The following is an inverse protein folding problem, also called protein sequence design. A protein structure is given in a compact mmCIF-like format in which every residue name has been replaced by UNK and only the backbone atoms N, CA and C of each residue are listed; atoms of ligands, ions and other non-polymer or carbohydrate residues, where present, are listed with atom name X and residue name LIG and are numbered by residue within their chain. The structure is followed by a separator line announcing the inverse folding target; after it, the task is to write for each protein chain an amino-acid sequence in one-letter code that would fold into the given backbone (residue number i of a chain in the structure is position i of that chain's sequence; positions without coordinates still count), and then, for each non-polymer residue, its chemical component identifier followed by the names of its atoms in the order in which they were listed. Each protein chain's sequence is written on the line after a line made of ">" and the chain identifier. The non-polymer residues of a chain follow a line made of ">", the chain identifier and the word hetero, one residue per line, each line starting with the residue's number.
data_IF_557828704415
#
_entry.id   IF_557828704415
#
_cell.length_a   1.000
_cell.length_b   1.000
_cell.length_c   1.000
_cell.angle_alpha   90.00
_cell.angle_beta   90.00
_cell.angle_gamma   90.00
#
_symmetry.space_group_name_H-M   'P 1'
#
loop_
_entity.id
_entity.type
_entity.pdbx_description
1 polymer ?
#
# COMPACT_ATOMS: atom_id res chain seq x y z
N UNK A 1 17.11 2.81 7.39
CA UNK A 1 17.40 1.03 6.34
C UNK A 1 17.31 1.19 5.40
N UNK A 2 15.93 1.43 4.30
CA UNK A 2 15.90 1.17 3.33
C UNK A 2 16.54 1.69 2.13
N UNK A 3 17.00 3.17 2.22
CA UNK A 3 17.44 4.08 1.16
C UNK A 3 18.81 3.38 0.78
N UNK A 4 19.31 3.14 1.98
CA UNK A 4 20.70 2.81 1.81
C UNK A 4 20.85 1.69 1.36
N UNK A 5 20.03 0.46 1.69
CA UNK A 5 20.33 -1.11 0.92
C UNK A 5 19.94 -0.30 -0.59
N UNK A 6 19.55 -0.09 -0.94
CA UNK A 6 18.61 0.75 -2.75
C UNK A 6 19.55 1.81 -3.44
N UNK A 7 20.61 2.81 -2.70
CA UNK A 7 21.55 3.29 -3.24
C UNK A 7 22.51 2.14 -3.74
N UNK A 8 22.71 0.98 -3.23
CA UNK A 8 24.07 0.19 -3.28
C UNK A 8 23.16 -1.02 -4.76
N UNK A 9 22.05 -0.66 -4.93
CA UNK A 9 21.61 -1.82 -6.15
C UNK A 9 20.80 -0.72 -7.41
N UNK A 10 20.58 0.40 -6.97
CA UNK A 10 20.05 1.30 -8.16
C UNK A 10 19.74 3.04 -7.71
N UNK A 11 20.02 4.20 -8.51
CA UNK A 11 19.95 5.43 -7.84
C UNK A 11 18.72 6.16 -7.18
N UNK A 12 18.58 6.50 -6.48
CA UNK A 12 17.65 6.98 -5.92
C UNK A 12 17.68 8.82 -5.96
N UNK A 13 16.84 9.51 -5.62
CA UNK A 13 16.49 10.70 -5.73
C UNK A 13 16.06 10.51 -4.37
N UNK A 14 16.65 12.24 -3.97
CA UNK A 14 15.66 12.92 -2.52
C UNK A 14 15.29 13.88 -3.58
N UNK A 15 13.94 13.75 -2.88
CA UNK A 15 13.28 15.06 -3.58
C UNK A 15 12.77 16.60 -2.35
N UNK A 16 13.34 17.58 -2.63
CA UNK A 16 12.72 18.79 -1.71
C UNK A 16 11.95 20.04 -2.24
N UNK A 17 10.60 19.83 -1.69
CA UNK A 17 10.10 21.16 -2.25
C UNK A 17 10.94 22.34 -1.70
N UNK A 18 9.65 23.71 -2.64
CA UNK A 18 10.42 24.82 -2.26
C UNK A 18 10.17 25.17 -0.87
N UNK A 19 10.58 26.05 -0.51
CA UNK A 19 10.76 26.66 1.03
C UNK A 19 9.32 27.32 1.55
N UNK A 20 8.74 28.26 0.67
CA UNK A 20 7.47 28.67 0.72
C UNK A 20 6.20 27.46 0.42
N UNK A 21 6.49 26.58 -0.05
CA UNK A 21 5.33 25.88 -1.01
C UNK A 21 5.55 24.26 -0.67
N UNK A 22 6.53 23.66 -0.12
CA UNK A 22 6.83 22.75 -0.50
C UNK A 22 6.45 21.89 -1.62
N UNK A 23 6.36 20.46 -1.35
CA UNK A 23 6.24 19.84 -2.10
C UNK A 23 4.49 19.79 -2.92
N UNK A 24 3.85 19.58 -4.06
CA UNK A 24 2.56 19.21 -4.13
C UNK A 24 2.16 17.51 -3.88
N UNK A 25 0.79 17.04 -3.92
CA UNK A 25 0.25 16.26 -3.94
C UNK A 25 0.93 15.38 -4.69
N UNK A 26 0.85 15.99 -6.06
CA UNK A 26 1.18 15.02 -7.62
C UNK A 26 2.98 14.83 -7.35
N UNK A 27 3.28 15.73 -6.64
CA UNK A 27 4.91 15.39 -6.37
C UNK A 27 5.57 14.60 -5.88
N UNK A 28 4.24 14.46 -4.72
CA UNK A 28 4.19 13.58 -3.10
C UNK A 28 3.83 11.99 -3.97
N UNK A 29 2.81 11.87 -5.09
CA UNK A 29 2.23 10.85 -5.62
C UNK A 29 3.66 10.13 -6.41
N UNK A 30 4.40 10.56 -6.88
CA UNK A 30 5.59 9.97 -7.73
C UNK A 30 6.84 9.30 -6.75
N UNK A 31 6.69 9.85 -5.36
CA UNK A 31 7.79 9.54 -3.97
C UNK A 31 7.21 7.86 -3.84
N UNK A 32 8.28 7.04 -3.57
CA UNK A 32 7.81 5.59 -2.83
C UNK A 32 7.70 5.74 -1.58
N UNK A 33 8.59 6.80 -1.23
CA UNK A 33 8.49 6.94 0.85
C UNK A 33 8.51 8.64 0.94
N UNK A 34 7.73 8.83 2.22
CA UNK A 34 7.46 9.97 2.42
C UNK A 34 8.24 10.11 3.94
N UNK A 35 9.29 11.42 3.87
CA UNK A 35 10.24 11.29 5.04
C UNK A 35 9.63 12.60 5.80
N UNK A 36 9.53 12.80 6.86
CA UNK A 36 9.54 14.32 7.78
C UNK A 36 10.20 13.94 8.72
N UNK A 37 11.37 15.31 8.79
CA UNK A 37 12.22 15.74 10.07
C UNK A 37 11.12 15.72 11.07
N UNK A 38 11.23 15.05 12.43
CA UNK A 38 10.55 15.63 13.55
C UNK A 38 11.03 16.99 13.86
N UNK A 39 10.10 17.88 14.01
CA UNK A 39 9.86 19.25 14.20
C UNK A 39 9.29 19.55 15.47
N UNK A 40 9.73 20.86 16.58
CA UNK A 40 8.58 20.89 17.68
C UNK A 40 7.21 21.56 16.84
N UNK A 41 5.98 21.29 17.60
CA UNK A 41 4.95 22.06 17.49
C UNK A 41 4.71 23.00 16.99
N UNK A 42 5.60 24.03 17.61
CA UNK A 42 5.34 25.80 17.64
C UNK A 42 5.95 25.74 16.14
N UNK A 43 7.16 25.06 15.91
CA UNK A 43 7.73 25.53 14.37
C UNK A 43 7.91 24.05 13.34
N UNK A 44 6.80 23.93 12.81
CA UNK A 44 6.67 22.85 12.31
C UNK A 44 7.30 22.78 10.85
N UNK A 45 8.11 24.21 10.28
CA UNK A 45 8.72 24.60 8.83
C UNK A 45 10.17 24.53 9.40
N UNK A 46 11.08 23.68 8.60
CA UNK A 46 12.56 24.12 8.85
C UNK A 46 12.99 24.50 7.06
N UNK A 47 13.72 25.41 7.37
CA UNK A 47 14.68 25.87 6.52
C UNK A 47 15.31 24.77 5.29
N UNK A 48 15.19 24.88 4.11
CA UNK A 48 15.56 24.45 2.98
C UNK A 48 16.96 23.61 3.54
N UNK A 49 17.85 24.33 3.60
CA UNK A 49 19.20 24.16 3.90
C UNK A 49 19.64 23.10 4.83
N UNK A 50 18.84 23.51 5.93
CA UNK A 50 18.65 22.68 7.41
C UNK A 50 18.43 21.00 7.23
N UNK A 51 17.39 21.48 6.14
CA UNK A 51 16.49 19.84 5.78
C UNK A 51 17.20 19.09 5.01
N UNK A 52 18.27 19.57 4.18
CA UNK A 52 18.91 18.87 3.37
C UNK A 52 20.32 18.15 4.20
N UNK A 53 20.76 19.30 5.22
CA UNK A 53 22.18 18.93 5.62
C UNK A 53 21.56 17.62 6.65
N UNK A 54 20.42 17.69 7.36
CA UNK A 54 19.78 16.65 8.26
C UNK A 54 20.10 15.42 7.70
N UNK A 55 18.94 15.24 5.96
CA UNK A 55 18.94 13.99 5.24
C UNK A 55 20.35 13.55 4.69
N UNK A 56 21.85 14.81 4.68
CA UNK A 56 22.48 14.14 4.02
C UNK A 56 23.36 13.63 4.90
N UNK A 57 23.41 14.26 5.85
CA UNK A 57 24.05 13.59 7.55
C UNK A 57 23.77 12.27 8.14
N UNK A 58 22.34 12.09 8.08
CA UNK A 58 21.76 10.70 8.14
C UNK A 58 22.18 9.89 7.47
N UNK A 59 22.38 10.19 5.76
CA UNK A 59 22.80 9.49 4.98
C UNK A 59 24.25 8.95 5.17
N UNK A 60 25.19 9.71 5.64
CA UNK A 60 26.48 9.77 5.84
C UNK A 60 27.01 8.52 7.06
N UNK A 61 26.20 8.95 8.43
CA UNK A 61 26.01 8.41 9.56
C UNK A 61 26.42 7.15 9.53
N UNK A 62 27.00 6.43 11.03
CA UNK A 62 27.16 4.84 10.92
C UNK A 62 25.83 4.92 11.49
N UNK A 63 25.06 3.64 10.61
CA UNK A 63 23.54 2.82 11.04
C UNK A 63 23.56 2.79 12.28
N UNK A 64 24.72 2.26 13.34
CA UNK A 64 24.40 1.17 14.56
C UNK A 64 24.60 2.32 15.23
N UNK A 65 24.64 3.69 15.42
CA UNK A 65 23.86 4.54 16.23
C UNK A 65 23.29 5.49 15.98
N UNK A 66 22.08 5.07 15.48
CA UNK A 66 20.84 5.76 15.49
C UNK A 66 19.35 5.08 16.00
N UNK A 67 18.88 5.51 16.47
CA UNK A 67 17.60 4.63 17.12
C UNK A 67 17.02 4.02 16.38
N UNK A 68 16.43 2.82 16.54
CA UNK A 68 15.76 1.96 15.64
C UNK A 68 14.21 2.50 15.70
N UNK A 69 13.16 2.95 14.14
CA UNK A 69 12.68 3.46 14.07
C UNK A 69 11.51 2.60 14.29
N UNK A 70 10.40 3.47 14.98
CA UNK A 70 8.83 2.83 14.93
C UNK A 70 8.68 1.61 13.79
N UNK A 71 8.12 0.45 14.25
CA UNK A 71 7.71 -0.52 13.08
C UNK A 71 6.25 0.15 13.13
N UNK A 72 5.77 0.15 11.98
CA UNK A 72 4.18 0.44 11.71
C UNK A 72 3.19 -0.47 11.92
N UNK A 73 2.13 -0.16 12.86
CA UNK A 73 1.07 -1.19 13.24
C UNK A 73 0.84 -1.91 12.25
N UNK A 74 0.71 -3.20 12.05
CA UNK A 74 0.02 -3.85 11.08
C UNK A 74 -1.41 -3.97 11.60
N UNK A 75 -1.66 -4.22 10.12
CA UNK A 75 -3.30 -4.56 10.26
C UNK A 75 -3.55 -6.19 11.20
N UNK A 76 -4.83 -5.67 11.90
CA UNK A 76 -5.05 -6.83 12.74
C UNK A 76 -5.55 -8.16 12.03
N UNK A 77 -5.52 -9.05 12.68
CA UNK A 77 -6.13 -10.32 11.72
C UNK A 77 -7.42 -10.07 11.04
N UNK A 78 -8.26 -9.42 11.87
CA UNK A 78 -9.95 -9.64 11.84
C UNK A 78 -10.14 -8.51 10.17
N UNK A 79 -8.89 -7.59 10.61
CA UNK A 79 -8.84 -6.48 9.35
C UNK A 79 -8.57 -7.53 7.84
N UNK A 80 -7.68 -7.84 8.12
CA UNK A 80 -7.21 -9.04 7.38
C UNK A 80 -8.26 -9.56 6.25
N UNK A 81 -8.50 -10.71 7.22
CA UNK A 81 -9.88 -11.53 6.68
C UNK A 81 -10.85 -11.04 6.18
N UNK A 82 -11.33 -9.52 6.54
CA UNK A 82 -12.49 -8.59 6.11
C UNK A 82 -12.03 -8.36 4.64
N UNK A 83 -10.63 -7.67 4.04
CA UNK A 83 -10.09 -7.47 2.94
C UNK A 83 -10.12 -8.68 2.09
N UNK A 84 -9.84 -9.89 2.88
CA UNK A 84 -9.40 -11.44 2.16
C UNK A 84 -10.73 -11.67 1.71
N UNK A 85 -11.90 -11.62 2.49
CA UNK A 85 -13.31 -12.05 2.00
C UNK A 85 -14.02 -11.23 0.71
N UNK A 86 -13.77 -10.14 1.22
CA UNK A 86 -14.57 -9.03 0.24
C UNK A 86 -13.57 -9.05 -1.20
N UNK A 87 -12.28 -9.37 -1.19
CA UNK A 87 -11.44 -9.61 -2.67
C UNK A 87 -11.90 -10.78 -2.95
N UNK A 88 -11.82 -11.61 -2.51
CA UNK A 88 -12.38 -13.41 -3.25
C UNK A 88 -13.94 -12.71 -3.62
N UNK A 89 -14.84 -12.52 -2.91
CA UNK A 89 -16.08 -12.14 -3.84
C UNK A 89 -16.23 -11.13 -4.82
N UNK A 90 -15.54 -10.19 -5.02
CA UNK A 90 -14.81 -9.21 -6.01
C UNK A 90 -14.29 -10.38 -7.50
N UNK A 91 -13.47 -11.08 -6.28
CA UNK A 91 -12.36 -12.17 -7.66
C UNK A 91 -13.49 -12.81 -8.55
N UNK A 92 -14.72 -13.49 -7.79
CA UNK A 92 -15.71 -14.41 -8.02
C UNK A 92 -16.93 -13.76 -8.92
N UNK A 93 -17.21 -12.32 -8.96
CA UNK A 93 -17.97 -11.59 -9.30
C UNK A 93 -17.27 -11.09 -10.63
N UNK A 94 -16.16 -10.78 -10.72
CA UNK A 94 -15.40 -10.61 -11.84
C UNK A 94 -15.50 -11.97 -12.91
N UNK A 95 -15.40 -13.09 -12.63
CA UNK A 95 -15.11 -14.26 -13.06
C UNK A 95 -13.66 -15.13 -12.98
N UNK A 96 -12.44 -14.15 -12.11
CA UNK A 96 -11.04 -14.68 -12.01
C UNK A 96 -11.35 -15.76 -11.06
N UNK A 97 -12.37 -16.03 -10.19
CA UNK A 97 -12.29 -17.32 -8.99
C UNK A 97 -13.94 -18.24 -10.06
N UNK A 98 -13.64 -19.44 -10.57
CA UNK A 98 -14.57 -19.86 -11.07
C UNK A 98 -15.54 -20.87 -10.06
N UNK A 99 -16.41 -20.63 -9.66
CA UNK A 99 -17.64 -21.12 -8.24
C UNK A 99 -17.60 -23.05 -9.01
N UNK A 100 -17.65 -23.59 -10.09
CA UNK A 100 -17.45 -24.56 -9.98
C UNK A 100 -17.28 -25.08 -11.52
N UNK A 101 -15.77 -26.38 -11.89
CA UNK A 101 -15.70 -26.43 -13.00
C UNK A 101 -16.78 -27.58 -13.71
N UNK A 102 -17.65 -27.18 -14.57
CA UNK A 102 -19.10 -28.15 -14.98
C UNK A 102 -18.26 -28.62 -16.12
N UNK A 103 -17.17 -29.37 -15.46
CA UNK A 103 -17.25 -30.31 -16.84
C UNK A 103 -15.57 -31.57 -16.50
N UNK A 104 -15.53 -32.03 -17.33
CA UNK A 104 -13.88 -32.61 -17.28
C UNK A 104 -12.86 -32.70 -16.84
N UNK A 105 -12.84 -31.24 -16.74
CA UNK A 105 -11.29 -30.71 -15.97
C UNK A 105 -11.60 -30.69 -14.35
N UNK A 106 -11.36 -32.20 -13.88
CA UNK A 106 -10.96 -32.07 -12.08
C UNK A 106 -9.53 -31.52 -11.75
N UNK A 107 -8.82 -30.64 -12.48
CA UNK A 107 -7.61 -30.43 -11.63
C UNK A 107 -7.63 -28.84 -11.53
N UNK A 108 -8.58 -27.85 -11.98
CA UNK A 108 -8.81 -26.26 -11.56
C UNK A 108 -10.14 -26.49 -10.77
N UNK A 109 -9.68 -27.13 -9.69
CA UNK A 109 -10.70 -26.68 -8.18
C UNK A 109 -10.46 -25.20 -8.06
N UNK A 110 -11.95 -24.49 -7.72
CA UNK A 110 -11.52 -22.80 -7.01
C UNK A 110 -10.81 -23.06 -5.77
N UNK A 111 -10.75 -23.99 -4.66
CA UNK A 111 -10.19 -23.39 -3.06
C UNK A 111 -8.54 -23.81 -3.40
N UNK A 112 -7.74 -24.27 -4.25
CA UNK A 112 -6.67 -23.80 -4.11
C UNK A 112 -6.17 -22.43 -5.28
N UNK A 113 -6.92 -21.69 -5.51
CA UNK A 113 -6.99 -20.25 -5.74
C UNK A 113 -6.97 -19.70 -4.68
N UNK A 114 -8.29 -19.80 -3.97
CA UNK A 114 -8.62 -19.03 -2.70
C UNK A 114 -7.33 -19.38 -1.97
N UNK A 115 -6.90 -20.11 -1.89
CA UNK A 115 -5.58 -20.19 -0.69
C UNK A 115 -4.13 -19.41 -1.27
N UNK A 116 -4.07 -19.64 -2.31
CA UNK A 116 -3.14 -18.63 -2.86
C UNK A 116 -3.47 -17.20 -2.68
N UNK A 117 -4.72 -16.81 -2.60
CA UNK A 117 -4.69 -15.25 -2.86
C UNK A 117 -5.04 -15.15 -0.98
N UNK A 118 -5.44 -15.75 -0.17
CA UNK A 118 -5.16 -16.02 1.31
C UNK A 118 -4.31 -15.83 1.82
N UNK A 119 -2.87 -16.72 1.42
CA UNK A 119 -1.52 -16.59 1.28
C UNK A 119 -1.09 -15.18 1.07
N UNK A 120 -1.05 -14.86 0.11
CA UNK A 120 -0.85 -13.56 -1.31
C UNK A 120 -1.17 -12.04 0.50
N UNK A 121 -2.48 -12.11 0.68
CA UNK A 121 -2.83 -10.95 1.22
C UNK A 121 -2.05 -11.23 2.95
N UNK A 122 -1.95 -12.13 3.25
CA UNK A 122 -0.88 -12.42 4.51
C UNK A 122 0.22 -11.94 4.75
N UNK A 123 0.95 -12.62 3.03
CA UNK A 123 2.56 -12.16 2.56
C UNK A 123 3.01 -10.60 2.68
N UNK A 124 1.74 -9.65 2.22
CA UNK A 124 1.75 -8.12 2.02
C UNK A 124 2.08 -7.25 3.40
N UNK A 125 1.78 -8.03 4.39
CA UNK A 125 1.89 -7.54 5.54
C UNK A 125 1.25 -5.90 5.77
N UNK A 126 0.34 -5.92 5.43
CA UNK A 126 -0.21 -4.53 5.23
C UNK A 126 -0.12 -3.63 6.56
N UNK A 127 0.05 -2.59 6.63
CA UNK A 127 -0.25 -1.76 8.02
C UNK A 127 -2.01 -1.57 7.82
N UNK A 128 -1.97 -1.34 8.96
CA UNK A 128 -3.76 -1.18 9.19
C UNK A 128 -4.45 0.36 8.34
N UNK A 129 -3.40 1.55 8.34
CA UNK A 129 -4.26 2.94 7.34
C UNK A 129 -4.54 1.68 5.98
N UNK A 130 -3.58 0.93 5.00
CA UNK A 130 -3.30 0.39 3.95
C UNK A 130 -4.52 -0.91 3.94
N UNK A 131 -4.74 -1.53 5.20
CA UNK A 131 -5.82 -2.21 5.00
C UNK A 131 -7.26 -1.58 4.89
N UNK A 132 -7.46 -0.65 5.81
CA UNK A 132 -8.70 0.39 5.63
C UNK A 132 -8.74 0.83 3.95
N UNK A 133 -7.88 1.32 3.55
CA UNK A 133 -7.54 2.07 2.29
C UNK A 133 -7.98 1.21 0.88
N UNK A 134 -7.17 -0.27 1.10
CA UNK A 134 -7.72 -1.10 0.51
C UNK A 134 -8.96 -1.67 0.20
N UNK A 135 -9.98 -1.67 1.61
CA UNK A 135 -11.68 -2.06 1.77
C UNK A 135 -12.21 -1.10 1.03
N UNK A 136 -12.00 0.14 1.51
CA UNK A 136 -12.54 0.82 0.49
C UNK A 136 -12.46 0.83 -1.07
N UNK A 137 -11.39 0.55 -1.46
CA UNK A 137 -11.15 0.29 -2.99
C UNK A 137 -12.02 -0.68 -3.52
N UNK A 138 -11.75 -2.16 -2.87
CA UNK A 138 -12.43 -3.34 -2.89
C UNK A 138 -14.57 -3.16 -2.90
N UNK A 139 -14.55 -2.33 -1.63
CA UNK A 139 -15.86 -2.19 -1.94
C UNK A 139 -16.70 -1.44 -2.93
N UNK A 140 -15.59 -0.20 -3.28
CA UNK A 140 -16.55 0.23 -4.39
C UNK A 140 -16.22 -0.55 -5.70
N UNK A 141 -15.11 -0.72 -5.98
CA UNK A 141 -15.11 -1.74 -7.54
C UNK A 141 -16.38 -3.13 -7.43
N UNK A 142 -16.96 -3.90 -6.12
CA UNK A 142 -17.87 -4.76 -5.81
C UNK A 142 -19.36 -4.09 -5.93
N UNK A 143 -19.25 -2.83 -5.36
CA UNK A 143 -20.49 -2.14 -5.27
C UNK A 143 -20.67 -1.62 -7.23
N UNK A 144 -19.66 -1.52 -8.17
CA UNK A 144 -20.08 -1.14 -9.57
C UNK A 144 -20.27 -2.37 -10.29
N UNK A 145 -19.68 -3.91 -10.18
CA UNK A 145 -20.06 -5.04 -10.31
C UNK A 145 -21.14 -5.81 -9.94
N UNK A 146 -21.59 -5.55 -9.01
CA UNK A 146 -23.21 -5.75 -8.37
C UNK A 146 -24.13 -4.89 -8.99
N UNK A 147 -24.25 -3.52 -9.52
CA UNK A 147 -24.66 -2.35 -10.35
C UNK A 147 -24.86 -2.54 -11.52
N UNK A 148 -23.65 -3.32 -12.33
CA UNK A 148 -23.45 -3.86 -13.28
C UNK A 148 -24.53 -5.23 -13.76
N UNK A 149 -24.74 -5.74 -13.19
CA UNK A 149 -25.91 -7.18 -13.24
C UNK A 149 -26.96 -6.48 -13.38
N UNK A 150 -27.80 -5.34 -13.04
CA UNK A 150 -29.02 -4.70 -12.90
C UNK A 150 -29.85 -5.04 -14.41
N UNK A 151 -30.88 -5.42 -14.92
CA UNK A 151 -31.01 -5.73 -16.27
C UNK A 151 -31.61 -4.62 -16.76
N UNK A 152 -31.16 -3.99 -18.19
CA UNK A 152 -31.90 -3.80 -19.01
C UNK A 152 -33.22 -3.96 -18.98
N UNK A 153 -33.96 -3.87 -18.56
CA UNK A 153 -35.79 -4.03 -18.98
C UNK A 153 -36.35 -2.99 -19.56
N UNK A 154 -37.30 -3.25 -20.70
CA UNK A 154 -37.86 -1.84 -21.31
C UNK A 154 -37.03 -1.60 -22.24
N UNK A 155 -36.97 -2.34 -23.32
CA UNK A 155 -38.10 -2.00 -24.55
C UNK A 155 -38.32 -3.15 -25.40
#
# INVERSE_FOLDING_TARGET
>A
PSIRKRLATSPVALLFGSEKRGLSNEDLSHCHWLLRIPTREEHRSMNLGQAVAVCLYELARNPQAAPHPTKPILAAAADLERLTALLLDALRSSGYVKANPSGSQKRCSAAPTEEKIRRLVRRLQLSATDAELTLGILRQIFWKLGSAKAPAAES
#
